data_IF_508074774669
#
_entry.id   IF_508074774669
#
_cell.length_a   1.000
_cell.length_b   1.000
_cell.length_c   1.000
_cell.angle_alpha   90.00
_cell.angle_beta   90.00
_cell.angle_gamma   90.00
#
_symmetry.space_group_name_H-M   'P 1'
#
loop_
_entity.id
_entity.type
_entity.pdbx_description
1 polymer ?
#
# COMPACT_ATOMS: atom_id res chain seq x y z
N UNK A 1 29.69 -34.65 -27.56
CA UNK A 1 29.55 -35.36 -26.49
C UNK A 1 28.18 -35.50 -25.68
N UNK A 2 27.04 -36.00 -26.02
CA UNK A 2 26.54 -37.25 -24.94
C UNK A 2 25.85 -36.71 -24.23
N UNK A 3 24.73 -37.43 -23.65
CA UNK A 3 23.50 -38.17 -23.57
C UNK A 3 22.48 -37.38 -23.64
N UNK A 4 21.38 -37.93 -24.40
CA UNK A 4 19.72 -38.10 -23.54
C UNK A 4 19.38 -38.72 -22.31
N UNK A 5 18.60 -38.42 -21.86
CA UNK A 5 18.35 -38.80 -20.81
C UNK A 5 16.59 -38.99 -20.55
N UNK A 6 16.26 -39.64 -21.20
CA UNK A 6 15.02 -40.90 -21.07
C UNK A 6 14.72 -40.73 -19.60
N UNK A 7 13.27 -39.98 -19.12
CA UNK A 7 12.86 -41.11 -18.27
C UNK A 7 12.07 -41.92 -18.63
N UNK A 8 12.65 -43.08 -17.33
CA UNK A 8 12.21 -44.25 -17.74
C UNK A 8 11.22 -44.63 -16.59
N UNK A 9 9.84 -44.76 -16.30
CA UNK A 9 9.08 -44.99 -15.20
C UNK A 9 9.78 -46.77 -14.52
N UNK A 10 10.69 -46.38 -13.10
CA UNK A 10 10.64 -47.75 -12.40
C UNK A 10 9.92 -47.33 -11.41
N UNK A 11 8.90 -48.42 -11.40
CA UNK A 11 7.23 -48.50 -10.25
C UNK A 11 8.16 -50.10 -9.86
N UNK A 12 8.67 -49.97 -8.16
CA UNK A 12 9.26 -51.68 -7.95
C UNK A 12 7.52 -52.13 -7.31
N UNK A 13 8.24 -53.82 -7.07
CA UNK A 13 6.93 -54.41 -7.05
C UNK A 13 6.36 -54.71 -5.74
N UNK A 14 5.91 -53.52 -5.03
CA UNK A 14 4.90 -53.80 -3.47
C UNK A 14 4.24 -51.95 -3.90
N UNK A 15 4.27 -51.43 -5.05
CA UNK A 15 3.46 -50.01 -5.08
C UNK A 15 3.45 -48.82 -3.52
N UNK A 16 4.34 -48.75 -3.34
CA UNK A 16 4.84 -47.42 -2.15
C UNK A 16 5.33 -46.12 -2.96
N UNK A 17 5.08 -45.58 -3.22
CA UNK A 17 5.95 -44.22 -3.10
C UNK A 17 6.59 -43.68 -1.57
N UNK A 18 7.72 -43.71 -1.38
CA UNK A 18 7.90 -42.96 0.02
C UNK A 18 8.30 -41.38 -0.83
N UNK A 19 7.89 -40.48 -0.08
CA UNK A 19 8.52 -39.23 -0.05
C UNK A 19 9.30 -38.80 1.27
N UNK A 20 10.56 -38.54 1.21
CA UNK A 20 11.46 -37.87 2.43
C UNK A 20 11.30 -36.86 2.70
N UNK A 21 10.74 -36.38 3.82
CA UNK A 21 10.78 -35.10 4.56
C UNK A 21 12.16 -34.37 4.39
N UNK A 22 12.28 -33.81 3.68
CA UNK A 22 13.67 -32.28 3.99
C UNK A 22 13.08 -30.87 3.41
N UNK A 23 12.29 -30.53 4.66
CA UNK A 23 11.95 -28.96 4.84
C UNK A 23 13.14 -28.37 4.65
N UNK A 24 12.99 -27.49 3.39
CA UNK A 24 14.41 -26.50 3.41
C UNK A 24 14.01 -25.28 4.62
N UNK A 25 14.98 -24.92 4.79
CA UNK A 25 14.75 -23.73 5.95
C UNK A 25 14.05 -22.44 5.71
N UNK A 26 12.68 -21.92 5.76
CA UNK A 26 12.38 -20.47 5.69
C UNK A 26 13.35 -19.36 6.22
N UNK A 27 13.77 -18.66 4.61
CA UNK A 27 13.91 -17.46 4.80
C UNK A 27 12.96 -16.68 5.77
N UNK A 28 13.91 -15.46 6.66
CA UNK A 28 12.88 -14.74 7.40
C UNK A 28 12.67 -13.40 6.49
N UNK A 29 11.71 -13.23 6.77
CA UNK A 29 11.00 -11.34 6.22
C UNK A 29 12.15 -10.65 6.54
N UNK A 30 13.35 -10.65 7.18
CA UNK A 30 14.45 -9.51 7.54
C UNK A 30 15.30 -9.83 6.82
N UNK A 31 15.79 -10.95 5.43
CA UNK A 31 16.62 -10.46 4.99
C UNK A 31 16.77 -10.20 3.40
N UNK A 32 15.58 -9.53 3.22
CA UNK A 32 15.33 -8.82 1.68
C UNK A 32 15.41 -7.37 2.07
N UNK A 33 15.64 -6.81 3.14
CA UNK A 33 16.47 -5.37 3.19
C UNK A 33 17.82 -4.97 2.98
N UNK A 34 18.79 -5.25 2.81
CA UNK A 34 20.21 -5.28 2.41
C UNK A 34 20.75 -5.04 1.11
N UNK A 35 19.97 -4.28 0.23
CA UNK A 35 20.67 -3.70 -0.84
C UNK A 35 20.70 -2.05 -0.74
N UNK A 36 22.19 -1.63 -0.94
CA UNK A 36 22.76 -0.02 -0.77
C UNK A 36 21.83 1.10 -2.01
N UNK A 37 21.16 1.63 -1.24
CA UNK A 37 21.00 3.20 -1.43
C UNK A 37 22.02 3.94 -2.60
N UNK A 38 21.80 4.26 -3.64
CA UNK A 38 22.92 5.11 -4.08
C UNK A 38 22.11 6.73 -4.42
N UNK A 39 23.30 7.20 -3.42
CA UNK A 39 22.63 8.89 -2.88
C UNK A 39 22.26 9.76 -4.48
N UNK A 40 21.00 10.38 -4.81
CA UNK A 40 21.24 11.26 -6.11
C UNK A 40 21.81 12.54 -5.40
N UNK A 41 23.12 13.23 -5.81
CA UNK A 41 23.49 14.55 -5.45
C UNK A 41 22.49 14.97 -6.54
N UNK A 42 21.93 17.02 -5.40
CA UNK A 42 21.38 17.69 -6.50
C UNK A 42 22.36 18.86 -7.00
N UNK A 43 22.47 18.89 -8.46
CA UNK A 43 23.04 20.24 -9.04
C UNK A 43 22.97 21.85 -8.59
N UNK A 44 24.15 22.89 -8.66
CA UNK A 44 24.10 23.85 -7.53
C UNK A 44 23.13 24.68 -8.24
N UNK A 45 22.76 25.87 -7.50
CA UNK A 45 22.55 27.36 -7.29
C UNK A 45 23.75 28.04 -9.05
N UNK A 46 22.43 28.98 -9.23
CA UNK A 46 23.02 30.19 -10.05
C UNK A 46 22.37 30.80 -9.44
N UNK A 47 22.36 32.21 -9.17
CA UNK A 47 22.64 33.66 -9.09
C UNK A 47 21.89 34.31 -10.08
N UNK A 48 20.56 35.32 -10.20
CA UNK A 48 20.77 36.73 -10.25
C UNK A 48 19.13 37.07 -9.77
N UNK A 49 18.89 38.27 -9.57
CA UNK A 49 19.71 39.36 -9.58
C UNK A 49 18.90 40.39 -9.26
N UNK A 50 19.11 41.43 -8.65
CA UNK A 50 18.25 42.86 -7.58
C UNK A 50 17.04 43.34 -8.37
N UNK A 51 15.97 43.28 -7.63
CA UNK A 51 14.86 44.30 -7.79
C UNK A 51 13.93 44.61 -6.66
N UNK A 52 14.50 45.78 -5.86
CA UNK A 52 13.77 46.68 -5.35
C UNK A 52 12.61 47.27 -5.75
N UNK A 53 11.61 47.43 -5.30
CA UNK A 53 10.76 48.26 -5.46
C UNK A 53 9.16 47.92 -3.94
N UNK A 54 8.70 48.79 -2.98
CA UNK A 54 7.72 49.17 -1.90
C UNK A 54 7.65 50.12 -1.99
N UNK A 55 6.53 50.61 -1.13
CA UNK A 55 5.62 50.16 -0.76
C UNK A 55 4.07 51.21 -1.64
N UNK A 56 3.09 50.10 -1.63
CA UNK A 56 1.76 51.41 -1.64
C UNK A 56 0.87 50.69 -0.66
N UNK A 57 0.62 50.90 0.20
CA UNK A 57 -0.86 51.21 1.62
C UNK A 57 -2.08 51.07 0.92
N UNK A 58 -2.90 49.87 1.07
CA UNK A 58 -4.20 50.64 2.33
C UNK A 58 -4.60 49.28 3.27
N UNK A 59 -4.84 49.31 4.25
CA UNK A 59 -5.58 48.85 5.25
C UNK A 59 -6.55 48.66 5.11
N UNK A 60 -7.34 47.39 5.05
CA UNK A 60 -9.08 47.44 5.60
C UNK A 60 -9.32 46.30 6.94
N UNK A 61 -9.22 46.18 8.00
CA UNK A 61 -9.38 45.75 8.89
C UNK A 61 -10.62 45.04 8.67
N UNK A 62 -11.09 44.39 8.53
CA UNK A 62 -13.05 43.48 8.96
C UNK A 62 -12.69 42.70 10.28
N UNK A 63 -13.61 43.68 11.03
CA UNK A 63 -13.65 43.31 12.81
C UNK A 63 -14.88 42.25 12.79
N UNK A 64 -13.97 41.10 12.89
CA UNK A 64 -15.03 39.70 13.04
C UNK A 64 -15.24 39.94 14.46
N UNK A 65 -16.56 39.34 14.67
CA UNK A 65 -16.98 39.62 16.02
C UNK A 65 -16.55 38.28 16.83
N UNK A 66 -16.37 38.28 17.91
CA UNK A 66 -15.41 36.99 18.80
C UNK A 66 -16.82 36.04 18.94
N UNK A 67 -16.94 35.15 18.70
CA UNK A 67 -17.52 33.95 18.50
C UNK A 67 -17.64 33.42 19.88
N UNK A 68 -18.79 33.53 20.45
CA UNK A 68 -18.59 32.52 22.31
C UNK A 68 -18.68 31.45 21.86
N UNK A 69 -17.17 30.20 22.77
CA UNK A 69 -17.37 29.36 22.65
C UNK A 69 -18.04 28.72 23.45
N UNK A 70 -19.25 27.65 23.20
CA UNK A 70 -20.02 27.06 24.08
C UNK A 70 -18.70 26.13 24.92
N UNK A 71 -18.44 25.75 26.42
CA UNK A 71 -17.95 24.77 26.67
C UNK A 71 -18.71 23.44 26.73
N UNK A 72 -18.26 22.44 25.89
CA UNK A 72 -18.73 21.03 26.19
C UNK A 72 -18.11 20.35 27.56
N UNK A 73 -18.88 19.98 28.18
CA UNK A 73 -18.38 19.04 29.55
C UNK A 73 -17.27 18.21 29.41
N UNK A 74 -16.19 18.47 29.64
CA UNK A 74 -15.35 17.78 30.37
C UNK A 74 -15.70 16.25 30.84
N UNK A 75 -16.29 15.14 30.26
CA UNK A 75 -16.37 13.84 30.22
C UNK A 75 -14.91 13.36 30.46
N UNK A 76 -14.23 13.15 31.48
CA UNK A 76 -13.04 12.35 31.39
C UNK A 76 -13.55 10.96 31.02
N UNK A 77 -13.34 10.48 30.15
CA UNK A 77 -13.05 8.89 29.72
C UNK A 77 -12.39 8.53 30.24
N UNK A 78 -12.10 7.47 31.29
CA UNK A 78 -11.28 6.89 32.50
C UNK A 78 -10.44 5.63 31.22
N UNK A 79 -9.53 5.59 31.13
CA UNK A 79 -8.68 4.82 30.36
C UNK A 79 -8.74 3.16 31.18
N UNK A 80 -9.27 1.88 31.06
CA UNK A 80 -9.27 0.84 32.02
C UNK A 80 -8.08 0.70 31.96
N UNK A 81 -7.32 -0.01 33.36
CA UNK A 81 -5.91 -0.64 33.29
C UNK A 81 -5.91 -2.01 32.74
N UNK A 82 -4.86 -1.55 31.82
CA UNK A 82 -3.88 -2.79 31.55
C UNK A 82 -4.57 -4.30 31.75
N UNK A 83 -5.31 -4.95 31.55
CA UNK A 83 -5.38 -6.51 32.12
C UNK A 83 -4.53 -7.17 31.06
N UNK A 84 -3.74 -7.76 31.64
CA UNK A 84 -2.52 -8.81 31.37
C UNK A 84 -3.42 -10.12 30.55
N UNK A 85 -4.16 -9.92 29.99
CA UNK A 85 -4.90 -10.90 29.14
C UNK A 85 -4.28 -11.26 27.99
N UNK A 86 -3.29 -12.70 28.17
CA UNK A 86 -2.48 -13.50 27.18
C UNK A 86 -3.44 -13.44 26.11
N UNK A 87 -3.76 -12.56 24.65
CA UNK A 87 -4.45 -13.05 23.38
C UNK A 87 -4.02 -14.26 23.55
N UNK A 88 -4.41 -15.26 23.54
CA UNK A 88 -4.56 -16.81 23.19
C UNK A 88 -4.68 -16.68 21.63
N UNK A 89 -4.34 -16.60 20.39
CA UNK A 89 -3.80 -17.07 19.27
C UNK A 89 -5.57 -17.80 19.14
N UNK A 90 -7.27 -17.28 19.50
CA UNK A 90 -7.88 -18.07 18.57
C UNK A 90 -8.15 -17.71 17.16
N UNK A 91 -8.19 -19.10 16.66
CA UNK A 91 -8.12 -18.94 15.38
C UNK A 91 -9.68 -18.51 14.96
N UNK A 92 -9.84 -17.15 14.04
CA UNK A 92 -10.94 -16.51 13.84
C UNK A 92 -11.64 -17.68 13.45
N UNK A 93 -13.30 -17.78 13.52
CA UNK A 93 -13.85 -18.85 12.78
C UNK A 93 -14.02 -18.29 11.34
N UNK A 94 -13.50 -19.59 10.75
CA UNK A 94 -14.37 -19.10 8.87
C UNK A 94 -14.85 -18.14 8.88
N UNK A 95 -14.61 -16.80 8.20
CA UNK A 95 -15.51 -15.60 8.14
C UNK A 95 -16.83 -16.59 7.43
N UNK A 96 -17.91 -16.53 7.77
CA UNK A 96 -19.57 -16.60 7.74
C UNK A 96 -19.62 -16.27 6.09
N UNK A 97 -19.17 -14.94 5.89
CA UNK A 97 -19.33 -14.91 4.27
C UNK A 97 -18.29 -15.72 3.26
N UNK A 98 -19.21 -16.59 3.08
CA UNK A 98 -18.85 -17.29 1.45
C UNK A 98 -18.27 -16.08 0.76
N UNK A 99 -17.22 -15.51 -0.16
CA UNK A 99 -17.23 -14.79 -0.57
C UNK A 99 -17.27 -15.66 -1.91
N UNK A 100 -18.21 -15.16 -2.34
CA UNK A 100 -18.96 -15.96 -3.77
C UNK A 100 -17.98 -15.42 -4.72
N UNK A 101 -16.77 -16.23 -5.18
CA UNK A 101 -16.21 -15.06 -6.34
C UNK A 101 -17.05 -15.68 -7.20
N UNK A 102 -16.96 -14.45 -7.81
CA UNK A 102 -18.06 -14.04 -9.41
C UNK A 102 -17.21 -15.54 -10.23
N UNK A 103 -18.62 -15.96 -11.66
CA UNK A 103 -18.39 -16.88 -12.09
C UNK A 103 -17.03 -16.46 -13.20
N UNK A 104 -16.87 -15.10 -13.48
CA UNK A 104 -15.64 -14.42 -13.99
C UNK A 104 -14.50 -14.67 -12.99
N UNK A 105 -14.23 -14.71 -12.07
CA UNK A 105 -13.50 -14.50 -11.41
C UNK A 105 -12.98 -16.29 -10.88
N UNK A 106 -13.50 -16.59 -10.98
CA UNK A 106 -13.45 -18.71 -10.99
C UNK A 106 -12.96 -18.92 -12.39
N UNK A 107 -13.71 -18.75 -13.31
CA UNK A 107 -13.01 -18.77 -14.88
C UNK A 107 -11.42 -18.24 -14.98
N UNK A 108 -11.33 -16.85 -14.67
CA UNK A 108 -9.79 -16.30 -14.39
C UNK A 108 -8.92 -17.08 -13.91
N UNK A 109 -9.06 -17.74 -12.51
CA UNK A 109 -8.30 -18.70 -11.94
C UNK A 109 -8.46 -19.99 -12.64
N UNK A 110 -9.22 -20.61 -13.39
CA UNK A 110 -9.11 -21.60 -13.99
C UNK A 110 -7.81 -21.77 -14.96
N UNK A 111 -8.58 -20.55 -15.63
CA UNK A 111 -7.53 -20.22 -17.21
C UNK A 111 -5.79 -19.94 -16.91
N UNK A 112 -5.59 -18.84 -15.64
CA UNK A 112 -4.66 -18.48 -15.93
C UNK A 112 -3.73 -18.97 -14.12
N UNK A 113 -4.64 -19.61 -13.25
CA UNK A 113 -4.02 -20.21 -12.05
C UNK A 113 -4.61 -21.63 -12.11
N UNK A 114 -4.58 -22.50 -12.82
CA UNK A 114 -4.82 -23.63 -12.25
C UNK A 114 -4.53 -24.29 -11.71
N UNK A 115 -3.44 -24.42 -10.73
CA UNK A 115 -3.16 -25.18 -9.82
C UNK A 115 -3.39 -24.47 -8.42
N UNK A 116 -3.77 -23.31 -8.44
CA UNK A 116 -4.34 -22.65 -7.54
C UNK A 116 -5.51 -23.63 -6.52
N UNK A 117 -6.20 -23.87 -5.51
CA UNK A 117 -6.65 -24.34 -4.45
C UNK A 117 -8.04 -23.04 -4.29
N UNK A 118 -8.85 -23.47 -4.03
CA UNK A 118 -9.60 -22.10 -3.78
C UNK A 118 -9.00 -21.96 -2.56
N UNK A 119 -9.14 -22.54 -1.61
CA UNK A 119 -8.34 -21.91 -0.26
C UNK A 119 -7.34 -21.08 -0.32
N UNK A 120 -5.92 -21.32 -1.29
CA UNK A 120 -5.19 -20.44 -1.68
C UNK A 120 -5.80 -19.24 -2.39
N UNK A 121 -6.61 -19.49 -3.18
CA UNK A 121 -7.24 -18.03 -3.82
C UNK A 121 -8.22 -17.61 -3.19
N UNK A 122 -8.37 -18.05 -1.46
CA UNK A 122 -9.67 -17.34 -0.58
C UNK A 122 -8.33 -16.39 0.24
N UNK A 123 -7.07 -17.12 0.46
CA UNK A 123 -6.43 -16.62 1.70
C UNK A 123 -5.62 -15.13 0.74
N UNK A 124 -6.07 -13.92 1.36
CA UNK A 124 -5.41 -12.64 0.84
C UNK A 124 -4.09 -12.53 1.35
N UNK A 125 -3.06 -13.12 1.58
CA UNK A 125 -1.62 -13.20 1.68
C UNK A 125 -1.31 -13.89 0.56
N UNK A 126 -1.90 -15.14 0.15
CA UNK A 126 -1.82 -15.72 -1.25
C UNK A 126 -1.86 -14.54 -2.53
N UNK A 127 -2.87 -13.56 -2.82
CA UNK A 127 -3.25 -13.03 -2.86
C UNK A 127 -2.38 -11.53 -3.44
N UNK A 128 -1.61 -10.93 -1.73
CA UNK A 128 -0.47 -10.22 -1.86
C UNK A 128 0.60 -10.95 -2.35
N UNK A 129 1.11 -11.65 -2.09
CA UNK A 129 2.44 -12.27 -2.88
C UNK A 129 2.16 -12.82 -3.95
N UNK A 130 1.10 -12.52 -4.40
CA UNK A 130 0.66 -13.22 -6.22
C UNK A 130 0.59 -11.73 -7.07
N UNK A 131 0.50 -10.72 -6.44
CA UNK A 131 0.58 -9.56 -7.38
C UNK A 131 1.01 -9.33 -8.63
N UNK A 132 -0.09 -8.91 -9.65
CA UNK A 132 0.68 -8.69 -11.08
C UNK A 132 1.42 -7.08 -10.93
N UNK A 133 2.81 -6.96 -11.40
CA UNK A 133 3.63 -6.15 -11.04
C UNK A 133 4.36 -5.77 -12.15
N UNK A 134 4.34 -6.71 -13.22
CA UNK A 134 5.04 -6.32 -14.91
C UNK A 134 4.96 -6.60 -15.54
N UNK A 135 5.62 -5.64 -16.94
CA UNK A 135 4.77 -5.82 -18.28
C UNK A 135 4.75 -7.32 -18.53
N UNK A 136 5.37 -8.34 -18.52
CA UNK A 136 5.11 -9.43 -18.90
C UNK A 136 4.11 -10.30 -18.24
N UNK A 137 4.18 -9.90 -17.37
CA UNK A 137 2.76 -10.42 -16.11
C UNK A 137 1.26 -9.82 -17.04
N UNK A 138 1.40 -8.66 -17.01
CA UNK A 138 0.12 -7.91 -17.44
C UNK A 138 0.03 -8.65 -19.03
N UNK A 139 0.83 -8.79 -19.71
CA UNK A 139 0.39 -9.05 -21.33
C UNK A 139 0.09 -10.86 -21.24
N UNK A 140 0.14 -11.45 -19.95
CA UNK A 140 -0.20 -12.68 -19.97
C UNK A 140 -1.61 -12.60 -19.67
N UNK A 141 -2.14 -11.49 -19.25
CA UNK A 141 -3.82 -11.40 -18.26
C UNK A 141 -4.74 -10.71 -19.73
N UNK A 142 -4.27 -9.70 -19.74
CA UNK A 142 -5.19 -8.70 -20.63
C UNK A 142 -4.03 -8.46 -22.38
N UNK A 143 -4.96 -8.00 -22.55
CA UNK A 143 -4.08 -7.04 -24.19
C UNK A 143 -4.07 -5.17 -24.13
N UNK A 144 -2.83 -5.35 -23.58
CA UNK A 144 -2.64 -3.89 -23.44
C UNK A 144 -2.73 -3.18 -24.86
N UNK A 145 -3.37 -1.38 -24.14
CA UNK A 145 -2.99 -0.55 -25.62
C UNK A 145 -1.34 -0.26 -25.31
N UNK A 146 -1.31 0.22 -26.49
CA UNK A 146 0.30 0.82 -26.69
C UNK A 146 0.08 1.57 -25.68
N UNK A 147 -0.48 2.74 -25.36
CA UNK A 147 0.10 3.88 -24.00
C UNK A 147 -0.40 2.74 -22.46
N UNK A 148 -0.95 2.12 -22.32
CA UNK A 148 -0.65 1.14 -21.35
C UNK A 148 0.73 0.35 -21.28
N UNK A 149 1.20 -0.67 -22.40
CA UNK A 149 2.35 -0.95 -22.77
C UNK A 149 3.30 0.00 -22.16
N UNK A 150 3.27 1.15 -22.86
CA UNK A 150 4.58 2.38 -22.65
C UNK A 150 4.47 2.60 -21.37
N UNK A 151 3.45 2.73 -20.48
CA UNK A 151 3.56 3.20 -19.00
C UNK A 151 4.34 2.44 -18.46
N UNK A 152 3.81 0.92 -18.55
CA UNK A 152 4.25 -0.11 -17.89
C UNK A 152 6.09 -0.47 -18.26
N UNK A 153 6.21 -0.16 -19.43
CA UNK A 153 8.21 -0.53 -19.96
C UNK A 153 8.70 0.69 -19.39
N UNK A 154 8.24 2.27 -19.50
CA UNK A 154 9.21 3.10 -18.90
C UNK A 154 9.58 2.84 -17.54
N UNK A 155 8.76 2.30 -16.80
CA UNK A 155 9.07 2.12 -15.09
C UNK A 155 9.25 3.89 -14.81
N UNK A 156 9.41 3.78 -13.45
CA UNK A 156 9.84 4.83 -12.86
C UNK A 156 8.89 6.18 -12.70
N UNK A 157 7.28 5.36 -12.71
CA UNK A 157 6.14 6.10 -11.68
C UNK A 157 6.34 6.47 -10.51
N UNK A 158 6.09 7.43 -9.89
CA UNK A 158 5.95 8.01 -8.29
C UNK A 158 5.20 6.79 -7.78
N UNK A 159 4.13 6.11 -8.16
CA UNK A 159 3.72 5.33 -7.68
C UNK A 159 3.60 3.64 -8.09
N UNK A 160 4.34 2.83 -7.34
CA UNK A 160 4.44 1.39 -8.19
C UNK A 160 3.13 0.96 -8.78
N UNK A 161 3.66 0.05 -9.61
CA UNK A 161 2.49 -0.82 -9.88
C UNK A 161 2.21 -2.43 -9.19
N UNK A 162 1.20 -3.08 -9.11
CA UNK A 162 0.68 -3.77 -8.19
C UNK A 162 -0.74 -4.18 -8.14
N UNK A 163 -1.12 -5.43 -8.60
CA UNK A 163 -3.02 -5.64 -8.90
C UNK A 163 -2.32 -6.95 -8.23
N UNK A 164 -3.39 -7.34 -7.32
CA UNK A 164 -4.06 -8.52 -6.66
C UNK A 164 -4.48 -9.55 -7.63
N UNK A 165 -4.48 -10.93 -8.15
CA UNK A 165 -5.08 -11.45 -9.34
C UNK A 165 -6.21 -11.65 -9.16
N UNK A 166 -7.30 -11.94 -7.65
CA UNK A 166 -8.76 -11.15 -8.02
C UNK A 166 -8.95 -9.94 -8.51
N UNK A 167 -8.43 -9.14 -8.06
CA UNK A 167 -8.55 -7.52 -9.19
C UNK A 167 -8.35 -7.43 -10.21
N UNK A 168 -7.54 -8.14 -11.02
CA UNK A 168 -6.90 -8.60 -12.30
C UNK A 168 -8.22 -9.20 -13.03
N UNK A 169 -9.03 -10.46 -12.26
CA UNK A 169 -9.41 -10.76 -12.64
C UNK A 169 -11.20 -10.28 -13.00
N UNK A 170 -11.32 -9.05 -12.42
CA UNK A 170 -12.31 -8.11 -12.98
C UNK A 170 -12.31 -6.93 -13.76
N UNK A 171 -10.63 -7.22 -14.38
CA UNK A 171 -10.49 -6.08 -15.64
C UNK A 171 -11.26 -6.66 -16.66
N UNK A 172 -11.04 -5.72 -17.66
CA UNK A 172 -11.47 -6.39 -18.95
C UNK A 172 -10.13 -6.66 -19.70
N UNK A 173 -10.60 -7.60 -20.21
CA UNK A 173 -9.07 -8.65 -21.08
C UNK A 173 -8.83 -7.39 -22.50
N UNK A 174 -10.10 -7.00 -22.98
CA UNK A 174 -9.74 -6.84 -24.46
C UNK A 174 -10.11 -4.89 -24.28
N UNK A 175 -11.01 -4.23 -23.66
CA UNK A 175 -11.23 -2.57 -23.25
C UNK A 175 -10.23 -2.18 -22.50
N UNK A 176 -9.47 -1.66 -22.83
CA UNK A 176 -8.70 -0.33 -22.15
C UNK A 176 -10.04 0.74 -21.00
N UNK A 177 -11.01 1.16 -22.03
CA UNK A 177 -11.62 1.70 -21.52
C UNK A 177 -12.52 1.71 -20.12
N UNK A 178 -12.08 0.50 -19.84
CA UNK A 178 -13.17 0.07 -18.81
C UNK A 178 -12.58 1.01 -17.38
N UNK A 179 -13.65 1.34 -17.24
CA UNK A 179 -13.50 2.13 -16.04
C UNK A 179 -12.34 1.56 -14.63
N UNK A 180 -12.81 0.37 -14.23
CA UNK A 180 -12.18 -0.17 -13.41
C UNK A 180 -10.39 -0.78 -13.77
N UNK A 181 -10.58 -1.00 -14.91
CA UNK A 181 -9.14 -1.09 -15.45
C UNK A 181 -8.47 0.51 -15.14
N UNK A 182 -8.89 1.55 -15.95
CA UNK A 182 -8.17 2.76 -15.79
C UNK A 182 -7.74 3.05 -14.13
N UNK A 183 -8.34 2.11 -12.92
CA UNK A 183 -8.34 2.63 -11.86
C UNK A 183 -6.67 1.76 -11.30
N UNK A 184 -6.12 1.21 -12.17
CA UNK A 184 -5.06 0.62 -11.62
C UNK A 184 -3.70 -0.10 -12.84
N UNK A 185 -4.07 0.11 -13.63
CA UNK A 185 -3.41 -0.09 -15.30
C UNK A 185 -2.44 1.01 -14.85
N UNK A 186 -1.66 1.85 -15.54
CA UNK A 186 -1.13 2.87 -15.37
C UNK A 186 -1.10 3.02 -17.07
N UNK A 187 -1.31 4.05 -17.66
CA UNK A 187 -0.56 5.14 -18.95
C UNK A 187 0.20 6.17 -18.84
N UNK A 188 0.82 6.61 -20.26
CA UNK A 188 1.69 7.80 -20.08
C UNK A 188 1.12 9.02 -19.30
N UNK A 189 -0.01 9.90 -19.35
CA UNK A 189 0.03 10.41 -18.78
C UNK A 189 0.15 10.80 -16.93
N UNK A 190 0.50 9.87 -16.89
CA UNK A 190 0.88 9.67 -15.42
C UNK A 190 2.34 10.05 -15.02
N UNK A 191 3.13 10.51 -16.34
CA UNK A 191 4.39 10.89 -16.30
C UNK A 191 4.44 12.10 -16.70
N UNK A 192 3.46 13.07 -17.31
CA UNK A 192 3.18 14.03 -17.17
C UNK A 192 2.80 15.07 -16.07
N UNK A 193 3.67 15.96 -15.27
CA UNK A 193 3.52 16.96 -14.37
C UNK A 193 2.70 18.47 -14.70
N UNK A 194 1.63 18.53 -14.41
CA UNK A 194 1.01 19.91 -14.85
C UNK A 194 1.13 21.23 -13.52
N UNK A 195 0.88 22.05 -14.16
CA UNK A 195 1.33 23.24 -13.32
C UNK A 195 -0.19 23.40 -12.18
N UNK A 196 0.95 23.40 -10.93
CA UNK A 196 -0.50 23.58 -9.71
C UNK A 196 -0.32 22.27 -9.51
N UNK A 197 0.51 21.29 -9.95
CA UNK A 197 0.69 19.61 -8.82
C UNK A 197 1.51 19.91 -8.23
N UNK A 198 1.65 19.23 -6.83
CA UNK A 198 2.50 19.31 -5.94
C UNK A 198 2.84 17.62 -5.48
N UNK A 199 3.64 17.32 -5.06
CA UNK A 199 3.88 15.56 -4.54
C UNK A 199 3.61 15.43 -3.00
N UNK A 200 3.26 17.23 -2.29
CA UNK A 200 2.34 16.58 -1.37
C UNK A 200 1.29 17.44 -1.10
N UNK A 201 -0.09 17.75 -1.63
CA UNK A 201 -0.82 19.09 -2.20
C UNK A 201 -1.48 18.82 -1.21
N UNK A 202 -1.62 18.20 0.19
CA UNK A 202 -2.11 18.14 1.46
C UNK A 202 -1.32 18.92 2.33
N UNK A 203 -0.14 19.07 2.35
CA UNK A 203 0.64 18.90 3.39
C UNK A 203 1.18 18.29 4.53
N UNK A 204 0.78 17.05 4.36
CA UNK A 204 1.36 15.96 5.22
C UNK A 204 2.37 16.39 5.82
N UNK A 205 3.42 16.48 5.35
CA UNK A 205 4.80 16.29 5.31
C UNK A 205 4.94 17.08 6.89
N UNK A 206 3.93 18.42 6.24
CA UNK A 206 4.63 19.62 7.63
C UNK A 206 4.08 19.66 8.46
N UNK A 207 2.82 18.92 8.76
CA UNK A 207 1.93 18.26 9.58
C UNK A 207 2.38 17.33 10.60
N UNK A 208 3.78 16.66 10.19
CA UNK A 208 3.77 15.23 10.72
C UNK A 208 4.66 15.96 11.80
N UNK A 209 4.07 15.95 13.24
CA UNK A 209 4.79 15.72 14.82
C UNK A 209 5.84 14.50 14.82
N UNK A 210 5.58 13.26 14.27
CA UNK A 210 6.42 11.97 14.43
C UNK A 210 5.48 11.23 12.92
N UNK A 211 6.76 11.06 12.70
CA UNK A 211 7.03 9.97 10.87
C UNK A 211 6.09 9.28 10.77
N UNK A 212 5.22 9.05 10.08
CA UNK A 212 3.72 8.94 9.97
C UNK A 212 2.65 9.16 10.72
N UNK A 213 3.05 10.28 11.40
CA UNK A 213 1.34 10.97 12.05
C UNK A 213 1.25 11.65 11.86
N UNK A 214 0.29 12.35 11.01
CA UNK A 214 -0.37 13.38 10.76
C UNK A 214 -1.22 14.49 11.11
N UNK A 215 -0.94 15.54 12.38
CA UNK A 215 -1.51 16.38 13.16
C UNK A 215 -2.39 17.28 12.61
N UNK A 216 -3.06 17.77 11.46
CA UNK A 216 -3.26 18.76 11.14
C UNK A 216 -4.68 19.77 11.83
N UNK A 217 -5.15 19.19 12.46
CA UNK A 217 -6.50 19.25 12.96
C UNK A 217 -6.47 19.27 14.55
N UNK A 218 -7.37 20.17 15.27
CA UNK A 218 -7.31 20.71 16.61
C UNK A 218 -7.15 19.46 17.50
N UNK A 219 -7.86 18.43 17.05
CA UNK A 219 -8.58 17.35 18.02
C UNK A 219 -8.36 15.55 17.40
N UNK A 220 -7.96 15.96 16.34
CA UNK A 220 -7.71 14.29 15.75
C UNK A 220 -6.54 14.03 14.59
N UNK A 221 -5.75 12.84 14.63
CA UNK A 221 -4.70 12.58 13.77
C UNK A 221 -4.89 11.35 13.12
N UNK A 222 -4.18 11.49 11.94
CA UNK A 222 -3.96 10.46 10.66
C UNK A 222 -2.99 9.51 10.82
N UNK A 223 -2.77 8.25 11.60
CA UNK A 223 -1.72 7.32 11.26
C UNK A 223 -1.57 6.53 10.01
N UNK A 224 -0.44 6.69 9.90
CA UNK A 224 0.22 5.56 8.69
C UNK A 224 1.05 4.67 9.01
N UNK A 225 0.38 3.80 9.58
CA UNK A 225 1.20 2.75 10.39
C UNK A 225 2.02 1.56 9.08
N UNK A 226 1.50 1.66 8.04
CA UNK A 226 1.79 1.01 6.52
C UNK A 226 2.02 1.90 5.19
N UNK A 227 3.00 1.49 4.89
CA UNK A 227 2.84 1.93 3.02
C UNK A 227 2.23 1.47 2.08
N UNK A 228 2.33 -0.03 2.33
CA UNK A 228 1.49 -0.85 1.24
C UNK A 228 0.00 -1.11 0.89
N UNK A 229 -0.31 -1.37 0.31
CA UNK A 229 -1.58 -1.41 -0.18
C UNK A 229 -1.61 -2.71 -1.47
N UNK A 230 -2.58 -3.48 -0.87
CA UNK A 230 -2.64 -4.85 -1.81
C UNK A 230 -3.18 -4.66 -3.53
N UNK A 231 -3.87 -3.07 -3.52
CA UNK A 231 -3.60 -3.23 -5.22
C UNK A 231 -3.45 -1.53 -4.94
N UNK A 232 -2.37 -0.79 -5.78
CA UNK A 232 -2.06 0.55 -6.10
C UNK A 232 -3.06 1.12 -7.26
N UNK A 233 -4.03 1.92 -6.08
CA UNK A 233 -4.90 2.88 -7.34
C UNK A 233 -4.12 3.85 -7.82
N UNK A 234 -4.42 3.89 -9.21
CA UNK A 234 -3.89 5.50 -9.74
C UNK A 234 -3.96 6.50 -9.84
N UNK A 235 -4.89 6.43 -8.92
CA UNK A 235 -5.19 8.02 -8.33
C UNK A 235 -4.87 8.24 -6.96
N UNK A 236 -4.08 7.43 -6.29
CA UNK A 236 -3.88 7.52 -5.10
C UNK A 236 -3.42 9.13 -4.83
N UNK A 237 -3.97 9.96 -3.81
CA UNK A 237 -3.02 11.15 -3.23
C UNK A 237 -2.07 11.15 -2.33
N UNK A 238 -1.38 9.84 -2.73
CA UNK A 238 -0.51 9.55 -1.38
C UNK A 238 0.69 9.05 -2.36
N UNK A 239 0.71 8.56 -3.53
CA UNK A 239 1.32 8.04 -4.09
C UNK A 239 3.36 8.12 -4.31
N UNK A 240 3.40 9.62 -3.55
CA UNK A 240 4.96 9.89 -3.35
C UNK A 240 5.44 8.77 -2.08
N UNK A 241 4.29 8.40 -1.17
CA UNK A 241 4.79 7.53 0.43
C UNK A 241 4.17 6.01 -0.33
N UNK A 242 3.12 5.65 -0.77
CA UNK A 242 2.81 4.24 -0.76
C UNK A 242 3.66 3.97 -1.82
N UNK A 243 3.83 2.14 -0.91
CA UNK A 243 4.60 1.01 -2.22
C UNK A 243 6.55 1.67 -1.44
N UNK A 244 6.98 2.55 -1.18
CA UNK A 244 8.69 2.63 -1.44
C UNK A 244 9.07 2.33 -0.19
N UNK A 245 8.48 1.55 0.50
CA UNK A 245 8.68 0.73 2.04
C UNK A 245 9.48 1.61 2.93
N UNK A 246 9.02 3.05 3.02
CA UNK A 246 9.47 4.07 3.96
C UNK A 246 8.75 4.09 5.29
N UNK A 247 7.44 3.56 5.08
CA UNK A 247 6.72 3.34 6.28
C UNK A 247 6.10 1.96 6.14
N UNK A 248 6.82 1.53 7.00
CA UNK A 248 6.72 0.03 7.58
C UNK A 248 5.86 0.10 9.17
N UNK A 249 5.49 -0.99 10.35
CA UNK A 249 4.88 -1.34 11.07
C UNK A 249 6.27 -1.45 11.91
N UNK A 250 6.82 -0.93 12.46
CA UNK A 250 7.98 -0.53 13.07
C UNK A 250 7.60 -0.19 14.49
N UNK A 251 7.88 -1.34 15.63
CA UNK A 251 7.45 -1.12 16.85
C UNK A 251 8.51 0.50 17.84
N UNK A 252 9.14 0.50 17.19
CA UNK A 252 10.14 1.84 18.12
C UNK A 252 9.85 2.95 17.52
N UNK A 253 9.36 3.12 15.90
CA UNK A 253 8.29 4.41 15.22
C UNK A 253 6.33 4.32 16.30
N UNK A 254 6.23 3.54 16.27
CA UNK A 254 4.80 3.43 16.48
C UNK A 254 4.56 4.05 18.36
N UNK A 255 5.80 3.26 18.94
CA UNK A 255 5.60 3.71 20.46
C UNK A 255 6.09 5.39 20.15
N UNK A 256 6.91 5.81 19.66
CA UNK A 256 7.28 7.70 20.10
C UNK A 256 5.80 8.09 19.21
N UNK A 257 4.96 7.24 18.28
CA UNK A 257 3.28 7.88 17.66
C UNK A 257 2.47 7.85 19.05
N UNK A 258 2.81 6.73 20.07
CA UNK A 258 1.85 6.63 21.15
C UNK A 258 2.66 7.63 22.46
N UNK A 259 3.75 7.79 22.33
CA UNK A 259 4.20 9.02 23.33
C UNK A 259 3.52 10.21 22.90
N UNK A 260 3.55 10.83 21.68
CA UNK A 260 2.85 12.01 21.19
C UNK A 260 1.35 11.84 21.56
N UNK A 261 0.68 10.99 21.16
CA UNK A 261 -0.84 10.88 21.65
C UNK A 261 -1.00 11.03 23.24
N UNK A 262 -0.34 10.65 24.15
CA UNK A 262 -0.03 10.09 25.62
C UNK A 262 0.14 12.00 26.00
N UNK A 263 0.96 12.31 24.91
CA UNK A 263 1.07 13.75 25.57
C UNK A 263 -0.03 14.85 25.17
N UNK A 264 -0.27 14.53 24.41
CA UNK A 264 -1.58 15.38 23.21
C UNK A 264 -2.96 15.52 24.00
N UNK A 265 -3.69 15.28 24.95
CA UNK A 265 -4.81 15.14 25.47
C UNK A 265 -6.17 15.45 24.85
N UNK A 266 -6.01 16.46 24.14
CA UNK A 266 -6.78 17.19 23.07
C UNK A 266 -7.37 16.14 21.79
N UNK A 267 -6.05 15.65 21.35
CA UNK A 267 -6.55 14.47 20.70
C UNK A 267 -7.65 13.32 20.75
N UNK A 268 -8.51 13.37 20.47
CA UNK A 268 -9.80 12.53 20.71
C UNK A 268 -10.03 11.38 19.66
N UNK A 269 -9.46 11.55 18.44
CA UNK A 269 -9.82 10.54 17.28
C UNK A 269 -8.67 10.17 16.64
N UNK A 270 -8.46 9.22 16.13
CA UNK A 270 -6.96 8.73 15.53
C UNK A 270 -7.68 7.66 14.01
N UNK A 271 -7.45 8.19 12.92
CA UNK A 271 -7.92 7.64 11.70
C UNK A 271 -6.80 6.69 11.68
N UNK A 272 -6.76 5.37 11.63
CA UNK A 272 -5.92 4.51 11.35
C UNK A 272 -5.73 4.14 9.31
N UNK A 273 -4.76 4.56 8.78
CA UNK A 273 -4.91 5.16 7.46
C UNK A 273 -3.19 4.31 6.84
N UNK A 274 -2.47 5.04 5.57
CA UNK A 274 -1.18 4.85 5.31
C UNK A 274 -1.47 4.46 3.47
N UNK A 275 -1.47 3.04 3.60
CA UNK A 275 -1.11 2.83 2.32
C UNK A 275 -2.98 1.36 2.92
N UNK A 276 -3.12 0.56 3.16
CA UNK A 276 -4.00 -0.52 3.05
C UNK A 276 -3.88 -0.47 4.78
N UNK A 277 -4.77 -0.20 5.57
CA UNK A 277 -4.32 -0.15 6.97
C UNK A 277 -5.33 -2.01 7.00
N UNK A 278 -5.68 -1.81 6.60
CA UNK A 278 -6.34 -3.95 6.79
C UNK A 278 -4.94 -5.09 6.32
N UNK A 279 -4.11 -4.41 5.55
CA UNK A 279 -3.23 -5.65 5.63
C UNK A 279 -1.77 -5.85 6.35
N UNK A 280 -2.51 -5.27 7.37
CA UNK A 280 -1.37 -5.38 9.13
C UNK A 280 -1.94 -6.79 9.29
N UNK A 281 -1.29 -7.48 10.38
CA UNK A 281 -1.84 -8.73 10.62
C UNK A 281 -2.69 -8.36 12.02
N UNK A 282 -3.45 -9.66 12.29
CA UNK A 282 -4.10 -9.39 13.26
C UNK A 282 -3.62 -9.15 14.74
N UNK A 283 -2.05 -10.08 15.02
CA UNK A 283 -1.56 -10.34 15.93
C UNK A 283 -0.58 -8.93 16.04
N UNK A 284 -0.29 -8.26 15.22
CA UNK A 284 1.35 -7.30 15.41
C UNK A 284 0.72 -6.75 14.72
#
# INVERSE_FOLDING_TARGET
MNRSHECVDAVDREGQIACSDDEPPGSSLDQLLSLPVIPLTAPASAESGTGLLSPATSSTAVLLSPFEQQTLPTGVLSVPPKSGRKVTRRSLPPSPFEIASTERARAFRRRHFPDTRLADWNDWRWQSRNRIRTLAQFESFVQLSDDERNALSQGGTMLPVGITPYYMSLLDADNPAQPLRKTVIPTSSEFERTVGEADDPLGEDGHSPVPGLVHRYPDRVLLLPLDFCSTYCRYCTRSRVVGHGEIVPNPKRLEAVFDYLRATPQVRDVLISGGDALALSDDK
#
